data_IF_115596655325
#
_entry.id   IF_115596655325
#
_cell.length_a   1.000
_cell.length_b   1.000
_cell.length_c   1.000
_cell.angle_alpha   90.00
_cell.angle_beta   90.00
_cell.angle_gamma   90.00
#
_symmetry.space_group_name_H-M   'P 1'
#
loop_
_entity.id
_entity.type
_entity.pdbx_description
1 polymer ?
#
# COMPACT_ATOMS: atom_id res chain seq x y z
N UNK A 1 -15.33 -12.44 5.93
CA UNK A 1 -15.53 -11.38 6.23
C UNK A 1 -14.51 -11.07 7.39
N UNK A 2 -13.38 -10.83 7.07
CA UNK A 2 -12.67 -10.44 8.57
C UNK A 2 -13.16 -8.92 9.34
N UNK A 3 -13.33 -9.05 10.39
CA UNK A 3 -14.07 -7.66 10.65
C UNK A 3 -12.66 -6.53 11.35
N UNK A 4 -12.62 -5.63 10.08
CA UNK A 4 -11.54 -4.75 10.12
C UNK A 4 -10.16 -5.37 10.00
N UNK A 5 -9.72 -3.84 9.07
CA UNK A 5 -7.81 -4.60 8.73
C UNK A 5 -7.06 -4.60 9.60
N UNK A 6 -5.75 -4.26 9.26
CA UNK A 6 -4.41 -4.75 9.87
C UNK A 6 -4.40 -3.46 10.82
N UNK A 7 -4.52 -2.44 10.33
CA UNK A 7 -4.38 -0.79 11.26
C UNK A 7 -5.31 -1.53 12.81
N UNK A 8 -6.85 -1.73 12.23
CA UNK A 8 -7.92 -1.63 13.15
C UNK A 8 -7.78 -3.51 14.25
N UNK A 9 -7.17 -4.32 13.61
CA UNK A 9 -6.15 -5.46 14.66
C UNK A 9 -5.06 -5.33 15.32
N UNK A 10 -4.53 -4.34 14.93
CA UNK A 10 -3.44 -3.82 15.91
C UNK A 10 -3.64 -3.03 16.86
N UNK A 11 -4.66 -2.17 16.75
CA UNK A 11 -5.16 -1.12 17.37
C UNK A 11 -5.83 -1.93 18.47
N UNK A 12 -7.14 -2.90 18.23
CA UNK A 12 -7.66 -3.79 18.96
C UNK A 12 -7.09 -4.81 19.92
N UNK A 13 -6.38 -5.48 19.37
CA UNK A 13 -5.82 -5.98 19.86
C UNK A 13 -4.59 -5.62 20.98
N UNK A 14 -3.80 -4.34 20.92
CA UNK A 14 -3.46 -3.89 21.67
C UNK A 14 -4.22 -3.43 22.97
N UNK A 15 -5.42 -2.80 22.86
CA UNK A 15 -6.26 -2.86 24.04
C UNK A 15 -6.63 -4.02 24.77
N UNK A 16 -7.35 -5.14 24.35
CA UNK A 16 -8.06 -6.33 24.73
C UNK A 16 -6.49 -7.05 25.47
N UNK A 17 -5.34 -7.33 24.67
CA UNK A 17 -4.66 -8.23 25.74
C UNK A 17 -3.37 -7.69 25.00
N UNK A 18 -2.62 -6.82 26.05
CA UNK A 18 -1.59 -5.87 25.34
C UNK A 18 -0.41 -7.28 26.30
N UNK A 19 -0.21 -8.42 26.59
CA UNK A 19 0.55 -9.30 27.01
C UNK A 19 1.02 -10.17 26.00
N UNK A 20 0.12 -10.56 25.04
CA UNK A 20 -0.08 -11.50 23.51
C UNK A 20 0.38 -10.44 22.43
N UNK A 21 0.86 -8.99 22.67
CA UNK A 21 0.54 -8.70 21.65
C UNK A 21 2.52 -8.36 20.88
N UNK A 22 2.80 -8.91 19.96
CA UNK A 22 4.19 -9.78 19.52
C UNK A 22 4.78 -7.81 19.53
N UNK A 23 6.22 -7.45 19.62
CA UNK A 23 6.60 -6.33 20.07
C UNK A 23 6.90 -5.44 18.91
N UNK A 24 6.70 -6.03 17.37
CA UNK A 24 6.93 -5.43 15.92
C UNK A 24 4.87 -4.66 16.13
N UNK A 25 4.28 -5.60 16.57
CA UNK A 25 2.67 -4.92 16.77
C UNK A 25 2.59 -3.59 17.45
N UNK A 26 3.53 -3.83 18.67
CA UNK A 26 3.36 -2.57 19.55
C UNK A 26 4.16 -1.74 19.48
N UNK A 27 4.95 -1.39 19.04
CA UNK A 27 5.30 -0.44 18.07
C UNK A 27 5.29 0.16 16.55
N UNK A 28 4.30 -0.69 16.04
CA UNK A 28 3.45 -0.71 14.95
C UNK A 28 2.16 0.35 15.77
N UNK A 29 1.98 -0.02 16.83
CA UNK A 29 0.53 0.44 17.21
C UNK A 29 0.93 1.82 17.59
N UNK A 30 1.82 2.23 18.37
CA UNK A 30 2.30 3.10 18.87
C UNK A 30 2.80 4.19 17.85
N UNK A 31 3.58 4.01 16.63
CA UNK A 31 3.60 4.41 15.95
C UNK A 31 2.49 5.29 14.94
N UNK A 32 1.22 4.42 14.64
CA UNK A 32 0.21 4.94 14.25
C UNK A 32 -0.50 6.13 14.81
N UNK A 33 -0.59 5.56 16.66
CA UNK A 33 -1.30 6.90 17.28
C UNK A 33 -0.98 7.90 17.13
N UNK A 34 1.09 8.14 17.24
CA UNK A 34 2.01 9.50 17.11
C UNK A 34 1.44 9.97 15.94
N UNK A 35 2.04 9.15 14.42
CA UNK A 35 1.43 9.44 13.31
C UNK A 35 0.01 10.28 13.25
N UNK A 36 -0.99 9.86 13.51
CA UNK A 36 -2.47 9.96 13.74
C UNK A 36 -2.56 11.64 14.40
N UNK A 37 -2.14 11.39 16.06
CA UNK A 37 -2.14 12.29 16.76
C UNK A 37 -1.18 13.77 15.97
N UNK A 38 0.64 13.53 15.38
CA UNK A 38 0.89 15.01 14.81
C UNK A 38 0.75 15.21 13.88
N UNK A 39 0.12 14.16 12.90
CA UNK A 39 -0.19 14.42 11.29
C UNK A 39 -1.70 15.27 11.78
N UNK A 40 -2.28 16.13 12.86
CA UNK A 40 -3.25 16.54 12.72
C UNK A 40 -3.56 17.83 11.30
N UNK A 41 -2.22 18.66 11.24
CA UNK A 41 -2.05 19.51 10.55
C UNK A 41 -0.64 20.21 9.70
N UNK A 42 -1.18 19.68 7.89
CA UNK A 42 -0.11 19.32 7.41
C UNK A 42 0.01 20.35 6.33
N UNK A 43 1.36 21.26 5.58
CA UNK A 43 0.84 21.49 4.85
C UNK A 43 1.34 20.97 3.23
N UNK A 44 0.18 20.55 2.26
CA UNK A 44 0.74 19.61 1.33
C UNK A 44 0.62 20.74 -0.07
N UNK A 45 1.72 20.60 -0.77
CA UNK A 45 1.45 21.24 -1.94
C UNK A 45 0.89 19.94 -3.03
N UNK A 46 -0.27 20.66 -3.95
CA UNK A 46 -0.82 20.17 -4.29
C UNK A 46 -0.70 19.97 -6.13
N UNK A 47 0.38 20.78 -6.53
CA UNK A 47 1.04 21.00 -7.80
C UNK A 47 1.65 19.54 -8.17
N UNK A 48 2.29 19.07 -7.48
CA UNK A 48 2.72 17.40 -7.57
C UNK A 48 1.29 16.30 -8.47
N UNK A 49 -0.16 16.66 -8.19
CA UNK A 49 -1.13 15.43 -8.19
C UNK A 49 -1.91 15.62 -9.80
N UNK A 50 -1.48 16.65 -10.64
CA UNK A 50 -1.76 16.89 -12.09
C UNK A 50 -1.45 15.95 -12.82
N UNK A 51 -1.74 14.54 -12.11
CA UNK A 51 -1.84 13.33 -12.94
C UNK A 51 -2.74 12.31 -12.55
N UNK A 52 -3.97 13.12 -12.43
CA UNK A 52 -5.42 12.69 -12.53
C UNK A 52 -5.51 12.41 -13.97
N UNK A 53 -6.16 10.89 -14.23
CA UNK A 53 -6.86 10.94 -15.16
C UNK A 53 -7.58 11.79 -15.98
N UNK A 54 -7.98 12.35 -16.96
CA UNK A 54 -9.08 13.49 -17.28
C UNK A 54 -10.36 13.39 -16.89
N UNK A 55 -10.52 13.46 -15.30
CA UNK A 55 -12.01 14.00 -14.70
C UNK A 55 -12.50 15.76 -15.55
N UNK A 56 -13.42 15.21 -16.58
CA UNK A 56 -14.11 16.11 -16.93
C UNK A 56 -14.49 17.55 -16.12
N UNK A 57 -13.61 18.27 -16.00
CA UNK A 57 -13.85 19.52 -15.38
C UNK A 57 -14.92 20.45 -16.11
N UNK A 58 -15.96 20.07 -16.09
CA UNK A 58 -17.00 21.26 -16.02
C UNK A 58 -16.67 22.55 -15.54
N UNK A 59 -15.91 23.22 -15.51
CA UNK A 59 -15.81 24.23 -14.87
C UNK A 59 -15.66 25.61 -15.64
N UNK A 60 -15.15 24.97 -16.79
CA UNK A 60 -15.50 26.28 -18.15
C UNK A 60 -15.96 27.12 -18.95
N UNK A 61 -18.00 26.43 -18.27
CA UNK A 61 -18.51 26.36 -19.12
C UNK A 61 -19.46 28.03 -18.87
N UNK A 62 -19.20 28.67 -17.63
CA UNK A 62 -19.24 29.76 -17.62
C UNK A 62 -18.18 30.99 -17.68
N UNK A 63 -18.33 31.72 -18.51
CA UNK A 63 -17.14 32.97 -18.52
C UNK A 63 -17.98 33.65 -17.57
N UNK A 64 -16.61 34.49 -16.98
CA UNK A 64 -16.87 35.36 -15.83
C UNK A 64 -15.01 35.77 -15.29
N UNK A 65 -14.95 36.77 -16.71
CA UNK A 65 -13.50 37.76 -16.02
C UNK A 65 -13.65 38.05 -15.47
N UNK A 66 -12.28 38.23 -14.63
CA UNK A 66 -12.08 38.78 -13.75
C UNK A 66 -10.70 38.75 -13.72
N UNK A 67 -9.87 39.75 -14.60
CA UNK A 67 -8.19 39.83 -14.09
C UNK A 67 -8.29 40.82 -12.99
N UNK A 68 -7.79 40.36 -11.76
CA UNK A 68 -7.23 41.11 -10.44
C UNK A 68 -6.98 40.30 -9.61
N UNK A 69 -5.60 40.91 -9.01
CA UNK A 69 -4.22 40.21 -7.90
C UNK A 69 -3.40 39.88 -8.42
N UNK A 70 -2.49 40.27 -8.59
CA UNK A 70 -1.38 40.09 -8.25
C UNK A 70 -0.70 39.82 -6.57
N UNK A 71 -0.62 38.31 -6.70
CA UNK A 71 0.32 37.73 -5.30
C UNK A 71 0.83 36.28 -5.24
N UNK A 72 1.57 36.22 -6.25
CA UNK A 72 2.26 35.00 -6.92
C UNK A 72 3.08 34.57 -5.75
N UNK A 73 3.30 34.16 -4.26
CA UNK A 73 4.15 34.10 -3.13
C UNK A 73 3.79 32.46 -2.54
N UNK A 74 2.70 32.10 -2.76
CA UNK A 74 2.08 30.64 -1.98
C UNK A 74 0.96 30.48 -2.38
N UNK A 75 0.73 29.80 -3.62
CA UNK A 75 -0.34 29.61 -4.16
C UNK A 75 -0.13 28.06 -4.55
N UNK A 76 -0.58 27.42 -3.25
CA UNK A 76 -0.55 25.73 -4.02
C UNK A 76 -0.30 25.22 -2.60
N UNK A 77 -0.03 25.43 -1.56
CA UNK A 77 0.01 24.98 0.03
C UNK A 77 -1.54 24.69 0.28
N UNK A 78 -2.07 23.54 0.94
CA UNK A 78 -2.92 23.35 1.28
C UNK A 78 -3.04 23.12 2.74
N UNK A 79 -3.90 23.20 3.99
CA UNK A 79 -3.69 22.47 4.95
C UNK A 79 -4.72 21.43 4.93
N UNK A 80 -3.96 20.65 5.64
CA UNK A 80 -4.83 19.12 5.45
C UNK A 80 -4.11 18.51 6.72
N UNK A 81 -4.92 17.15 7.02
CA UNK A 81 -5.39 16.28 7.92
C UNK A 81 -4.48 14.73 7.40
N UNK A 82 -3.32 14.52 7.87
CA UNK A 82 -3.07 13.00 7.66
C UNK A 82 -3.11 11.94 8.70
N UNK A 83 -3.57 10.87 8.45
CA UNK A 83 -4.62 10.00 9.23
C UNK A 83 -4.54 8.27 8.75
N UNK A 84 -3.83 7.73 9.18
CA UNK A 84 -3.40 5.97 8.65
C UNK A 84 -4.64 5.21 9.27
N UNK A 85 -5.19 4.79 8.43
CA UNK A 85 -6.37 4.01 8.62
C UNK A 85 -6.39 2.77 7.95
N UNK A 86 -7.44 1.85 7.99
CA UNK A 86 -7.47 0.67 7.22
C UNK A 86 -8.80 0.94 6.09
N UNK A 87 -8.75 0.69 4.49
CA UNK A 87 -9.65 1.45 3.61
C UNK A 87 -10.55 0.14 3.73
N UNK A 88 -12.12 0.30 3.33
CA UNK A 88 -12.87 -1.05 3.41
C UNK A 88 -12.67 -2.10 2.33
N UNK A 89 -11.30 -2.15 2.30
CA UNK A 89 -11.01 -3.65 1.51
C UNK A 89 -9.59 -3.94 2.99
N UNK A 90 -9.48 -3.53 3.75
CA UNK A 90 -9.06 -4.00 4.83
C UNK A 90 -7.30 -3.55 4.62
N UNK A 91 -7.14 -2.54 3.62
CA UNK A 91 -5.30 -2.46 3.50
C UNK A 91 -5.33 -1.32 4.16
N UNK A 92 -4.16 -0.81 4.85
CA UNK A 92 -3.66 0.41 5.45
C UNK A 92 -3.39 1.30 4.20
N UNK A 93 -3.98 2.52 4.31
CA UNK A 93 -3.65 3.49 3.87
C UNK A 93 -3.61 5.38 4.12
N UNK A 94 -2.88 5.75 3.68
CA UNK A 94 -2.44 7.57 4.58
C UNK A 94 -3.93 8.10 3.47
N UNK A 95 -4.74 8.96 4.24
CA UNK A 95 -5.51 9.59 4.16
C UNK A 95 -4.82 11.05 4.44
N UNK A 96 -4.88 12.24 3.01
CA UNK A 96 -5.00 12.83 3.31
C UNK A 96 -5.96 14.26 3.09
N UNK A 97 -6.46 14.51 3.77
CA UNK A 97 -8.37 15.17 3.97
C UNK A 97 -7.60 16.95 4.16
N UNK A 98 -8.37 17.90 3.15
CA UNK A 98 -7.97 18.85 3.15
C UNK A 98 -8.62 19.32 4.28
N UNK A 99 -8.09 20.45 5.41
CA UNK A 99 -9.08 21.23 5.90
C UNK A 99 -9.70 22.45 5.41
N UNK A 100 -11.18 22.61 5.72
CA UNK A 100 -11.94 23.95 5.24
C UNK A 100 -10.86 25.10 5.49
N UNK A 101 -10.84 25.87 3.85
CA UNK A 101 -10.50 27.14 4.21
C UNK A 101 -11.70 28.04 5.10
N UNK A 102 -10.97 29.29 5.52
CA UNK A 102 -11.69 30.06 6.70
C UNK A 102 -13.32 30.58 6.16
N UNK A 103 -13.44 30.46 4.43
CA UNK A 103 -13.97 30.87 3.64
C UNK A 103 -15.35 30.02 3.65
N UNK A 104 -14.94 28.73 4.24
CA UNK A 104 -16.41 27.85 4.66
C UNK A 104 -16.28 26.72 3.01
N UNK A 105 -15.76 27.09 2.36
CA UNK A 105 -15.83 25.89 0.69
C UNK A 105 -14.95 24.83 1.36
N UNK A 106 -15.50 23.47 1.22
CA UNK A 106 -14.21 22.27 1.24
C UNK A 106 -14.09 22.14 0.10
N UNK A 107 -12.70 21.83 0.20
CA UNK A 107 -12.42 21.42 -1.17
C UNK A 107 -12.17 19.84 -1.85
N UNK A 108 -12.76 19.50 -2.62
CA UNK A 108 -13.61 17.75 -2.08
C UNK A 108 -12.61 16.53 -3.13
N UNK A 109 -11.43 17.13 -2.88
CA UNK A 109 -10.26 15.93 -3.01
C UNK A 109 -9.61 15.14 -1.98
N UNK A 110 -9.48 13.81 -1.82
CA UNK A 110 -8.99 13.12 -0.65
C UNK A 110 -8.20 12.06 -1.79
N UNK A 111 -6.86 12.55 -0.99
CA UNK A 111 -5.73 11.74 -1.63
C UNK A 111 -5.23 10.28 -0.70
N UNK A 112 -5.76 9.54 -1.37
CA UNK A 112 -5.78 7.86 -0.69
C UNK A 112 -4.36 7.35 -1.25
N UNK A 113 -3.04 6.76 -0.49
CA UNK A 113 -1.93 6.49 -0.88
C UNK A 113 -1.51 4.72 0.59
N UNK A 114 -1.55 3.87 -0.22
CA UNK A 114 -1.80 2.64 0.25
C UNK A 114 0.09 2.41 0.79
N UNK A 115 -0.37 2.22 1.98
CA UNK A 115 1.23 1.93 2.67
C UNK A 115 2.37 1.02 1.89
N UNK A 116 1.84 0.20 1.95
CA UNK A 116 2.32 -0.66 0.69
C UNK A 116 3.29 -0.12 -0.27
N UNK A 117 2.55 1.07 -0.91
CA UNK A 117 3.44 1.95 -1.99
C UNK A 117 4.79 3.03 -1.39
N UNK A 118 4.67 2.65 -0.37
CA UNK A 118 5.87 4.20 0.29
C UNK A 118 6.69 2.74 0.65
N UNK A 119 8.09 3.00 0.05
CA UNK A 119 9.32 2.23 0.61
C UNK A 119 10.44 3.09 1.00
N UNK A 120 10.21 4.33 1.63
CA UNK A 120 11.05 5.35 1.82
C UNK A 120 10.49 6.90 2.73
N UNK A 121 10.50 7.00 3.68
CA UNK A 121 10.62 8.46 4.30
C UNK A 121 11.91 9.01 4.67
N UNK A 122 11.45 10.62 3.54
CA UNK A 122 12.99 11.43 3.81
C UNK A 122 12.69 12.61 4.53
N UNK A 123 13.29 13.19 5.10
CA UNK A 123 12.84 14.56 5.49
C UNK A 123 14.30 15.46 4.57
N UNK A 124 13.84 16.63 4.41
CA UNK A 124 15.34 17.96 3.75
C UNK A 124 15.17 18.61 5.06
N UNK A 125 16.29 18.61 5.64
CA UNK A 125 16.91 19.24 7.21
C UNK A 125 16.83 21.01 6.69
N UNK A 126 16.97 21.59 5.70
CA UNK A 126 16.80 22.90 5.07
C UNK A 126 15.32 23.70 4.91
N UNK A 127 14.44 22.35 4.79
CA UNK A 127 12.66 23.09 4.21
C UNK A 127 12.32 22.45 5.29
N UNK A 128 12.82 21.83 6.27
CA UNK A 128 11.70 20.73 7.25
C UNK A 128 10.81 20.01 6.05
N UNK A 129 10.68 19.82 4.78
CA UNK A 129 10.03 19.13 3.83
C UNK A 129 9.95 17.67 4.10
N UNK A 130 8.80 16.86 4.45
CA UNK A 130 8.86 15.25 4.43
C UNK A 130 8.30 15.13 3.13
N UNK A 131 9.27 14.12 2.61
CA UNK A 131 9.10 12.77 1.30
C UNK A 131 8.80 11.91 1.74
N UNK A 132 7.21 11.31 1.12
CA UNK A 132 7.26 9.86 0.82
C UNK A 132 7.47 9.39 -0.62
N UNK A 133 8.37 8.01 -0.54
CA UNK A 133 8.91 8.07 -1.82
C UNK A 133 8.64 6.33 -2.11
N UNK A 134 8.10 5.95 -3.33
CA UNK A 134 8.13 4.97 -3.91
C UNK A 134 8.85 4.58 -4.11
N UNK A 135 8.70 2.86 -4.12
CA UNK A 135 10.16 1.93 -4.69
C UNK A 135 10.74 2.38 -6.34
N UNK A 136 11.92 2.25 -6.32
CA UNK A 136 12.35 3.03 -7.36
C UNK A 136 12.26 2.09 -8.58
N UNK A 137 12.08 1.67 -9.96
CA UNK A 137 11.80 1.03 -10.92
C UNK A 137 12.89 -0.26 -10.78
N UNK A 138 13.29 -0.82 -11.09
CA UNK A 138 14.70 -1.87 -11.40
C UNK A 138 15.57 -1.05 -11.96
N UNK A 139 14.77 -0.81 -12.96
CA UNK A 139 15.64 0.41 -13.88
C UNK A 139 16.55 1.77 -13.45
N UNK A 140 17.72 1.37 -13.46
CA UNK A 140 18.79 1.90 -12.27
C UNK A 140 19.01 3.48 -13.15
N UNK A 141 18.11 3.97 -13.67
CA UNK A 141 18.21 5.37 -14.20
C UNK A 141 17.13 6.44 -13.42
N UNK A 142 16.23 5.93 -13.38
CA UNK A 142 15.15 6.78 -12.69
C UNK A 142 15.14 6.89 -11.14
N UNK A 143 15.14 8.18 -10.62
CA UNK A 143 14.75 8.87 -9.31
C UNK A 143 13.63 7.92 -8.48
N UNK A 144 13.35 7.54 -7.52
CA UNK A 144 12.56 7.15 -6.82
C UNK A 144 11.23 7.89 -6.72
N UNK A 145 10.03 8.00 -7.29
CA UNK A 145 8.84 9.01 -7.71
C UNK A 145 8.88 9.21 -6.08
N UNK A 146 8.43 10.54 -6.01
CA UNK A 146 7.77 10.83 -5.15
C UNK A 146 6.26 11.01 -5.09
N UNK A 147 5.27 10.41 -3.67
CA UNK A 147 4.08 10.39 -3.67
C UNK A 147 4.03 11.25 -2.69
N UNK A 148 4.36 11.96 -2.00
CA UNK A 148 3.30 12.70 -1.06
C UNK A 148 4.79 14.01 -0.82
N UNK A 149 4.41 15.01 -0.88
CA UNK A 149 5.47 16.37 -0.35
C UNK A 149 4.57 17.45 0.86
N UNK A 150 5.27 17.13 2.12
CA UNK A 150 4.70 17.90 2.85
C UNK A 150 5.36 18.44 4.00
N UNK A 151 4.96 19.19 4.68
CA UNK A 151 5.23 20.02 6.39
C UNK A 151 4.21 19.56 7.38
N UNK A 152 5.14 19.25 8.24
CA UNK A 152 4.08 19.53 9.42
C UNK A 152 4.34 20.79 9.91
N UNK A 153 2.66 21.27 10.58
CA UNK A 153 2.12 22.26 11.16
C UNK A 153 2.08 22.11 12.61
N UNK A 154 2.32 23.02 13.48
CA UNK A 154 1.85 23.24 14.63
C UNK A 154 -0.12 23.24 14.45
N UNK A 155 -0.43 22.61 15.38
CA UNK A 155 -2.01 22.68 15.73
C UNK A 155 -2.03 23.98 16.22
N UNK A 156 -2.03 25.16 16.46
CA UNK A 156 -2.18 25.91 17.11
C UNK A 156 -1.98 26.88 15.59
N UNK A 157 -1.12 27.01 14.71
CA UNK A 157 -0.92 27.93 14.25
C UNK A 157 -0.18 27.62 12.66
N UNK A 158 0.25 28.10 11.82
CA UNK A 158 1.02 27.58 10.53
C UNK A 158 2.41 27.48 11.06
N UNK A 159 3.10 27.68 11.72
CA UNK A 159 4.88 27.51 12.30
C UNK A 159 4.85 26.07 12.01
N UNK A 160 5.84 25.88 11.57
CA UNK A 160 7.01 24.53 11.22
C UNK A 160 6.87 23.99 12.85
N UNK A 161 6.49 22.75 12.69
CA UNK A 161 6.86 22.13 14.07
C UNK A 161 7.89 21.83 14.68
N UNK A 162 8.30 21.77 15.70
CA UNK A 162 9.72 21.65 16.17
C UNK A 162 10.80 20.36 15.62
N UNK A 163 12.08 20.38 15.34
CA UNK A 163 12.81 19.14 14.76
C UNK A 163 12.88 18.05 15.23
N UNK A 164 12.79 17.97 16.81
CA UNK A 164 12.67 16.58 17.19
C UNK A 164 11.37 15.57 17.41
N UNK A 165 10.45 16.73 17.18
CA UNK A 165 8.79 16.45 17.22
C UNK A 165 8.90 15.41 15.53
N UNK A 166 9.27 16.32 14.31
CA UNK A 166 9.35 16.00 13.27
C UNK A 166 10.11 14.84 13.25
N UNK A 167 11.44 14.86 13.63
CA UNK A 167 12.09 13.60 13.70
C UNK A 167 11.29 12.20 14.25
N UNK A 168 10.68 12.49 15.61
CA UNK A 168 10.13 11.55 16.21
C UNK A 168 8.63 10.76 14.65
N UNK A 169 8.10 12.01 14.13
CA UNK A 169 7.35 11.40 12.95
C UNK A 169 7.94 10.97 11.52
N UNK A 170 8.83 11.53 11.72
CA UNK A 170 9.88 10.50 10.28
C UNK A 170 9.85 8.99 10.53
N UNK A 171 10.80 9.34 12.00
CA UNK A 171 10.84 7.58 12.61
C UNK A 171 9.67 6.50 12.59
N UNK A 172 8.42 7.12 12.99
CA UNK A 172 7.38 6.48 13.30
C UNK A 172 6.79 6.19 11.77
N UNK A 173 6.97 7.17 10.90
CA UNK A 173 6.06 7.05 9.67
C UNK A 173 7.13 5.76 9.06
N UNK A 174 8.45 5.55 9.55
CA UNK A 174 9.39 5.09 8.68
C UNK A 174 9.44 3.18 9.27
N UNK A 175 8.91 2.81 10.59
CA UNK A 175 8.15 1.82 11.64
C UNK A 175 6.98 1.69 10.96
N UNK A 176 6.31 2.07 10.39
CA UNK A 176 4.86 1.75 10.33
C UNK A 176 5.26 0.68 8.74
N UNK A 177 5.99 1.97 7.86
CA UNK A 177 6.69 0.93 6.55
C UNK A 177 6.83 -0.38 6.64
N UNK A 178 8.02 -0.21 7.63
CA UNK A 178 8.81 -1.56 8.14
C UNK A 178 7.73 -2.51 8.55
N UNK A 179 7.01 -1.88 9.63
CA UNK A 179 6.02 -3.04 9.49
C UNK A 179 4.54 -3.32 8.80
N UNK A 180 4.85 -3.03 7.55
CA UNK A 180 3.82 -3.14 6.65
C UNK A 180 4.25 -4.61 5.82
N UNK A 181 5.62 -4.09 5.34
CA UNK A 181 6.40 -4.85 4.67
C UNK A 181 6.35 -6.17 5.44
N UNK A 182 7.11 -6.57 6.64
CA UNK A 182 6.99 -7.47 7.51
C UNK A 182 5.95 -8.38 7.49
N UNK A 183 5.04 -7.71 7.85
CA UNK A 183 3.27 -8.50 7.38
C UNK A 183 2.90 -8.97 6.12
N UNK A 184 3.51 -8.40 5.14
CA UNK A 184 3.23 -8.93 4.19
C UNK A 184 3.74 -10.13 3.76
N UNK A 185 4.99 -9.96 4.16
CA UNK A 185 6.48 -11.20 4.03
C UNK A 185 5.51 -12.12 4.55
N UNK A 186 5.03 -12.20 6.13
CA UNK A 186 4.86 -13.06 6.50
C UNK A 186 3.51 -13.59 6.28
N UNK A 187 2.52 -13.07 5.29
CA UNK A 187 1.20 -13.73 5.13
C UNK A 187 1.71 -14.09 3.74
N UNK A 188 3.11 -14.02 2.97
CA UNK A 188 3.18 -14.79 1.53
C UNK A 188 2.31 -13.97 0.42
N UNK A 189 2.23 -12.46 0.64
CA UNK A 189 1.31 -11.63 -0.36
C UNK A 189 2.71 -10.92 -1.26
N UNK A 190 2.80 -11.78 -2.13
CA UNK A 190 3.76 -11.18 -3.45
C UNK A 190 4.10 -9.65 -3.33
N UNK A 191 5.29 -9.12 -3.39
CA UNK A 191 5.30 -7.78 -3.28
C UNK A 191 4.90 -7.43 -5.25
N UNK A 192 4.36 -8.29 -6.37
CA UNK A 192 4.20 -8.22 -7.50
C UNK A 192 3.18 -6.96 -7.96
N UNK A 193 2.42 -6.55 -7.09
CA UNK A 193 1.23 -6.02 -7.25
C UNK A 193 1.61 -4.70 -8.11
N UNK A 194 2.36 -3.76 -7.09
CA UNK A 194 3.41 -2.50 -7.84
C UNK A 194 3.80 -2.44 -9.77
N UNK A 195 3.24 -3.74 -10.59
CA UNK A 195 2.84 -4.08 -12.03
C UNK A 195 1.94 -2.53 -12.46
N UNK A 196 0.71 -2.30 -11.49
CA UNK A 196 -0.70 -1.43 -12.22
C UNK A 196 -0.14 -0.40 -12.59
N UNK A 197 1.29 0.74 -12.51
CA UNK A 197 1.50 1.88 -13.24
C UNK A 197 2.36 1.77 -14.73
N UNK A 198 3.03 0.51 -14.81
CA UNK A 198 3.82 0.01 -16.11
C UNK A 198 2.55 0.35 -17.75
N UNK A 199 3.08 0.56 -18.36
CA UNK A 199 2.40 0.56 -19.92
C UNK A 199 2.15 -0.86 -20.45
N UNK A 200 3.10 -1.85 -19.80
CA UNK A 200 2.65 -3.28 -20.51
C UNK A 200 1.45 -3.93 -19.43
N UNK A 201 1.14 -3.81 -18.17
CA UNK A 201 0.43 -4.27 -17.09
C UNK A 201 -0.40 -5.27 -17.41
N UNK A 202 -1.12 -5.08 -19.09
CA UNK A 202 -2.33 -5.72 -19.19
C UNK A 202 -1.59 -6.92 -20.15
N UNK A 203 -0.74 -6.74 -20.59
CA UNK A 203 0.23 -8.04 -21.01
C UNK A 203 0.86 -9.01 -20.16
N UNK A 204 1.31 -8.06 -18.99
CA UNK A 204 2.04 -9.05 -17.84
C UNK A 204 0.77 -9.52 -17.26
N UNK A 205 -0.40 -9.53 -17.19
CA UNK A 205 -1.37 -10.01 -16.36
C UNK A 205 -1.77 -11.19 -17.11
N UNK A 206 -1.59 -10.96 -18.46
CA UNK A 206 -1.98 -11.91 -19.73
C UNK A 206 -1.39 -13.12 -19.50
N UNK A 207 -0.34 -12.67 -19.97
CA UNK A 207 0.97 -13.80 -19.92
C UNK A 207 1.31 -14.88 -18.60
N UNK A 208 0.70 -13.82 -17.44
CA UNK A 208 0.80 -14.53 -16.04
C UNK A 208 -0.55 -15.80 -16.03
N UNK A 209 -1.70 -15.52 -16.31
CA UNK A 209 -3.14 -16.26 -16.60
C UNK A 209 -2.62 -17.12 -17.69
N UNK A 210 -2.09 -16.90 -18.43
CA UNK A 210 -1.68 -18.05 -19.89
C UNK A 210 -0.58 -19.11 -19.23
N UNK A 211 0.29 -18.46 -18.15
CA UNK A 211 0.89 -19.49 -17.52
C UNK A 211 0.68 -20.38 -16.54
N UNK A 212 -0.66 -19.55 -15.86
CA UNK A 212 -1.14 -20.93 -15.11
C UNK A 212 -2.36 -21.50 -15.89
N UNK A 213 -2.99 -20.85 -16.61
CA UNK A 213 -3.48 -21.95 -17.53
C UNK A 213 -2.95 -23.24 -18.01
N UNK A 214 -1.62 -22.92 -18.49
CA UNK A 214 -0.70 -24.03 -19.03
C UNK A 214 -0.15 -25.01 -18.12
N UNK A 215 -0.19 -24.90 -17.10
CA UNK A 215 0.55 -25.33 -15.77
C UNK A 215 -1.12 -26.15 -15.21
N UNK A 216 -1.66 -25.74 -15.33
CA UNK A 216 -3.29 -26.92 -15.10
C UNK A 216 -3.78 -27.87 -15.83
N UNK A 217 -3.68 -27.48 -17.17
CA UNK A 217 -3.37 -28.26 -18.24
C UNK A 217 -2.52 -29.08 -18.44
N UNK A 218 -1.60 -28.70 -18.13
CA UNK A 218 -0.04 -29.63 -18.10
C UNK A 218 -0.40 -30.74 -16.41
N UNK A 219 -1.24 -29.92 -15.24
CA UNK A 219 -0.98 -31.09 -14.24
C UNK A 219 -2.33 -32.19 -14.31
N UNK A 220 -3.36 -31.10 -15.23
CA UNK A 220 -4.53 -32.59 -15.74
C UNK A 220 -4.41 -33.38 -16.65
N UNK A 221 -3.20 -33.12 -17.52
CA UNK A 221 -2.24 -34.27 -18.77
C UNK A 221 -1.09 -35.07 -17.83
N UNK A 222 -0.91 -34.73 -16.90
CA UNK A 222 -0.06 -35.50 -16.00
C UNK A 222 -0.92 -36.65 -15.20
N UNK A 223 -2.05 -36.07 -15.05
CA UNK A 223 -3.20 -36.79 -13.97
C UNK A 223 -3.75 -38.19 -14.86
N UNK A 224 -3.97 -37.67 -15.91
CA UNK A 224 -5.01 -38.45 -16.83
C UNK A 224 -3.91 -40.20 -17.22
N UNK A 225 -2.87 -39.95 -17.91
CA UNK A 225 -1.30 -40.14 -17.76
C UNK A 225 -1.05 -41.53 -16.88
N UNK A 226 -1.33 -41.01 -15.55
CA UNK A 226 -0.84 -41.72 -14.29
C UNK A 226 -1.71 -42.67 -14.03
N UNK A 227 -3.70 -41.93 -14.23
CA UNK A 227 -4.38 -43.18 -14.24
C UNK A 227 -4.58 -44.05 -15.44
N UNK A 228 -4.19 -43.69 -17.00
CA UNK A 228 -3.72 -44.38 -17.86
C UNK A 228 -2.72 -45.94 -17.42
N UNK A 229 -2.06 -45.20 -16.86
CA UNK A 229 -0.75 -46.20 -16.84
C UNK A 229 -1.30 -47.13 -15.83
N UNK A 230 -2.15 -46.86 -14.48
CA UNK A 230 -2.50 -47.38 -13.48
C UNK A 230 -3.81 -48.72 -13.71
N UNK A 231 -4.39 -47.92 -15.03
CA UNK A 231 -5.61 -48.58 -15.21
C UNK A 231 -5.02 -50.12 -16.31
N UNK A 232 -4.33 -49.58 -17.18
CA UNK A 232 -3.39 -50.42 -18.13
C UNK A 232 -2.98 -51.48 -16.94
N UNK A 233 -1.93 -50.88 -16.53
CA UNK A 233 -1.74 -52.43 -15.25
C UNK A 233 -2.33 -53.05 -14.58
N UNK A 234 -3.62 -52.30 -14.10
CA UNK A 234 -4.26 -53.21 -13.15
C UNK A 234 -5.58 -54.23 -14.06
N UNK A 235 -5.28 -53.73 -15.44
CA UNK A 235 -6.43 -54.84 -16.10
C UNK A 235 -5.55 -55.85 -16.60
N UNK A 236 -3.74 -55.87 -17.19
CA UNK A 236 -2.87 -56.85 -17.29
C UNK A 236 -2.45 -57.72 -15.72
N UNK A 237 -2.45 -57.16 -14.98
CA UNK A 237 -1.70 -58.02 -13.39
C UNK A 237 -2.92 -58.23 -12.44
N UNK A 238 -3.76 -58.42 -13.29
CA UNK A 238 -5.26 -58.81 -12.10
C UNK A 238 -5.65 -58.53 -11.06
N UNK A 239 -5.29 -56.94 -10.90
CA UNK A 239 -5.86 -56.43 -9.62
C UNK A 239 -4.81 -56.74 -8.18
N UNK A 240 -4.34 -57.91 -7.80
CA UNK A 240 -3.57 -58.36 -6.75
C UNK A 240 -2.16 -58.25 -6.76
N UNK A 241 -1.83 -57.88 -7.82
CA UNK A 241 -0.11 -57.69 -8.03
C UNK A 241 0.11 -56.42 -7.80
N UNK A 242 -0.81 -55.50 -8.06
CA UNK A 242 -0.80 -53.77 -8.08
C UNK A 242 -0.74 -53.73 -6.45
N UNK A 243 -1.49 -53.73 -5.96
CA UNK A 243 -1.74 -53.49 -4.20
C UNK A 243 -0.15 -53.88 -3.26
N UNK A 244 -0.15 -55.54 -3.82
CA UNK A 244 1.48 -56.25 -3.28
C UNK A 244 2.70 -54.76 -3.70
N UNK A 245 2.40 -54.75 -4.90
CA UNK A 245 3.64 -53.93 -4.97
C UNK A 245 3.52 -52.30 -4.18
N UNK A 246 2.50 -51.97 -4.36
CA UNK A 246 2.23 -50.47 -3.36
C UNK A 246 2.32 -50.69 -2.28
N UNK A 247 2.42 -51.82 -1.24
CA UNK A 247 2.23 -52.03 -0.15
C UNK A 247 4.12 -52.37 0.41
N UNK A 248 4.98 -52.86 -0.84
CA UNK A 248 6.19 -53.09 -0.67
C UNK A 248 6.91 -52.13 -0.56
N UNK A 249 6.74 -51.18 -1.33
CA UNK A 249 7.43 -50.07 -1.64
C UNK A 249 7.03 -48.61 -0.68
N UNK A 250 6.37 -49.14 0.98
CA UNK A 250 6.39 -48.30 1.41
C UNK A 250 6.61 -48.93 2.96
N UNK A 251 7.25 -49.86 3.14
CA UNK A 251 8.44 -50.71 4.13
C UNK A 251 9.93 -50.30 4.30
N UNK A 252 10.26 -49.67 3.34
CA UNK A 252 11.65 -49.13 3.34
C UNK A 252 12.04 -47.95 2.89
N UNK A 253 10.96 -46.99 3.68
CA UNK A 253 11.86 -45.78 3.69
C UNK A 253 10.66 -44.89 5.01
#
# INVERSE_FOLDING_TARGET
MSIGGPIFSLTWFGRICPCLEKEEDKTGRQAVIHVNDVGQRISWNTKGSEQQPKSFSLGNLFGGGGSGGANSGEKGMVAAKLLIRDNDEGSPEIYVDPLPPPSGQSVGYKLNIALRRIDRVSTDPSTGQISLLAKAPPDKKQSPKTLLNFVLLQVSGDMPIKDDERNLFVHNMSVLVEWERQRRTAANIDDDDDEEDQPNFLQARAQKATHFAKREIELQQAKRSREERKAKFVAESGGLKYTALAMASRIDG
#
